data_IF_300970568836
#
_entry.id   IF_300970568836
#
_cell.length_a   1.000
_cell.length_b   1.000
_cell.length_c   1.000
_cell.angle_alpha   90.00
_cell.angle_beta   90.00
_cell.angle_gamma   90.00
#
_symmetry.space_group_name_H-M   'P 1'
#
loop_
_entity.id
_entity.type
_entity.pdbx_description
1 polymer ?
#
# COMPACT_ATOMS: atom_id res chain seq x y z
N UNK A 1 -4.88 -1.36 -37.83
CA UNK A 1 -5.11 -1.13 -36.56
C UNK A 1 -3.65 -0.31 -36.30
N UNK A 2 -4.18 1.02 -35.75
CA UNK A 2 -3.59 1.76 -35.21
C UNK A 2 -3.05 1.74 -34.22
N UNK A 3 -1.49 1.32 -34.17
CA UNK A 3 -0.92 1.67 -32.76
C UNK A 3 -0.87 2.36 -31.90
N UNK A 4 -1.96 1.79 -30.63
CA UNK A 4 -1.98 2.81 -29.80
C UNK A 4 -1.34 3.66 -29.39
N UNK A 5 -0.92 4.93 -29.46
CA UNK A 5 0.39 4.92 -28.83
C UNK A 5 0.78 5.12 -27.12
N UNK A 6 1.98 5.11 -26.48
CA UNK A 6 2.37 5.21 -25.27
C UNK A 6 1.55 5.06 -24.11
N UNK A 7 1.21 4.66 -23.63
CA UNK A 7 0.24 4.77 -22.23
C UNK A 7 1.21 6.11 -21.47
N UNK A 8 -0.28 6.72 -20.69
CA UNK A 8 0.37 7.87 -20.62
C UNK A 8 1.14 7.60 -19.14
N UNK A 9 2.00 8.44 -18.96
CA UNK A 9 2.52 8.35 -17.79
C UNK A 9 2.08 8.99 -16.47
N UNK A 10 1.99 8.29 -15.68
CA UNK A 10 1.29 9.18 -14.17
C UNK A 10 1.72 10.20 -13.76
N UNK A 11 0.75 10.93 -13.32
CA UNK A 11 1.26 12.74 -13.13
C UNK A 11 2.18 12.43 -11.78
N UNK A 12 1.97 11.95 -10.69
CA UNK A 12 2.99 11.90 -9.77
C UNK A 12 4.47 11.74 -10.15
N UNK A 13 4.39 10.80 -11.47
CA UNK A 13 6.05 10.58 -12.29
C UNK A 13 6.07 11.48 -12.35
N UNK A 14 5.62 12.72 -13.56
CA UNK A 14 5.36 13.80 -13.96
C UNK A 14 5.92 14.89 -13.17
N UNK A 15 5.32 15.03 -12.01
CA UNK A 15 5.90 15.85 -11.01
C UNK A 15 6.79 15.77 -10.26
N UNK A 16 7.65 14.31 -9.93
CA UNK A 16 8.71 14.20 -9.63
C UNK A 16 10.17 13.96 -10.05
N UNK A 17 10.07 13.74 -11.46
CA UNK A 17 10.71 13.72 -12.30
C UNK A 17 10.99 15.02 -13.25
N UNK A 18 10.22 16.01 -12.68
CA UNK A 18 9.99 17.39 -13.63
C UNK A 18 10.28 17.54 -14.98
N UNK A 19 9.45 16.37 -15.48
CA UNK A 19 9.64 16.21 -17.09
C UNK A 19 7.87 15.99 -17.09
N UNK A 20 6.87 17.30 -16.74
CA UNK A 20 5.63 17.45 -17.65
C UNK A 20 5.56 17.39 -19.11
N UNK A 21 5.67 16.14 -19.66
CA UNK A 21 5.67 16.58 -21.29
C UNK A 21 4.51 17.16 -22.01
N UNK A 22 4.71 17.58 -23.05
CA UNK A 22 3.45 18.59 -23.98
C UNK A 22 2.02 18.02 -23.45
N UNK A 23 1.86 17.11 -22.58
CA UNK A 23 0.29 17.08 -22.29
C UNK A 23 -0.19 17.61 -20.85
N UNK A 24 -0.98 18.82 -20.92
CA UNK A 24 -1.14 18.52 -19.35
C UNK A 24 -1.35 18.31 -18.35
N UNK A 25 -1.12 18.56 -17.41
CA UNK A 25 -1.28 17.55 -16.12
C UNK A 25 -3.01 17.71 -15.81
N UNK A 26 -3.50 16.39 -15.69
CA UNK A 26 -4.94 16.36 -15.33
C UNK A 26 -4.96 16.97 -13.64
N UNK A 27 -5.89 18.53 -13.68
CA UNK A 27 -6.03 18.88 -12.73
C UNK A 27 -7.17 17.84 -11.52
N UNK A 28 -8.26 16.87 -11.74
CA UNK A 28 -8.92 16.64 -11.11
C UNK A 28 -8.27 15.25 -10.97
N UNK A 29 -7.72 14.58 -10.68
CA UNK A 29 -7.12 13.53 -10.18
C UNK A 29 -7.65 12.88 -8.70
N UNK A 30 -8.15 11.85 -8.97
CA UNK A 30 -8.45 11.02 -8.32
C UNK A 30 -7.00 10.85 -6.45
N UNK A 31 -7.96 11.86 -5.92
CA UNK A 31 -6.72 11.64 -4.95
C UNK A 31 -6.78 10.90 -3.48
N UNK A 32 -6.22 9.93 -3.18
CA UNK A 32 -6.30 9.72 -1.84
C UNK A 32 -6.74 9.97 -0.86
N UNK A 33 -7.69 9.88 0.01
CA UNK A 33 -8.24 11.42 1.64
C UNK A 33 -8.23 10.03 2.62
N UNK A 34 -7.17 10.67 3.36
CA UNK A 34 -7.32 10.44 4.71
C UNK A 34 -5.97 9.26 5.47
N UNK A 35 -6.24 9.47 6.48
CA UNK A 35 -5.29 8.20 7.36
C UNK A 35 -6.03 7.02 6.90
N UNK A 36 -5.18 5.90 7.10
CA UNK A 36 -5.63 4.60 6.92
C UNK A 36 -6.49 3.86 8.00
N UNK A 37 -8.08 3.76 7.80
CA UNK A 37 -9.08 3.62 8.54
C UNK A 37 -9.54 2.10 8.40
N UNK A 38 -10.61 1.69 9.56
CA UNK A 38 -10.82 0.72 9.87
C UNK A 38 -11.89 0.02 8.68
N UNK A 39 -11.31 -0.51 7.52
CA UNK A 39 -12.30 -0.68 6.06
C UNK A 39 -12.99 -1.94 6.37
N UNK A 40 -14.06 -2.47 6.03
CA UNK A 40 -14.93 -3.54 6.00
C UNK A 40 -14.06 -4.75 5.83
N UNK A 41 -12.77 -4.98 5.02
CA UNK A 41 -12.16 -5.98 4.94
C UNK A 41 -11.49 -6.62 6.76
N UNK A 42 -11.10 -5.10 7.57
CA UNK A 42 -10.68 -5.34 8.71
C UNK A 42 -11.32 -6.01 9.80
N UNK A 43 -12.97 -5.34 9.44
CA UNK A 43 -14.16 -5.55 10.41
C UNK A 43 -14.28 -7.22 10.32
N UNK A 44 -13.93 -8.20 9.11
CA UNK A 44 -13.78 -9.13 9.07
C UNK A 44 -12.51 -10.00 9.02
N UNK A 45 -11.30 -9.34 9.48
CA UNK A 45 -9.95 -9.78 9.81
C UNK A 45 -10.36 -10.50 11.18
N UNK A 46 -9.73 -11.73 11.70
CA UNK A 46 -9.50 -12.60 12.96
C UNK A 46 -8.45 -13.30 12.93
N UNK A 47 -8.53 -13.52 14.21
CA UNK A 47 -7.22 -13.86 14.93
C UNK A 47 -5.51 -13.15 14.64
N UNK A 48 -5.01 -13.86 13.95
CA UNK A 48 -3.38 -13.28 14.02
C UNK A 48 -3.61 -12.04 12.99
N UNK A 49 -4.37 -12.58 11.49
CA UNK A 49 -4.14 -11.24 10.38
C UNK A 49 -4.94 -10.13 11.26
N UNK A 50 -5.86 -9.96 11.91
CA UNK A 50 -6.36 -8.67 12.44
C UNK A 50 -4.88 -8.11 13.46
N UNK A 51 -4.10 -8.72 14.05
CA UNK A 51 -2.64 -8.93 15.50
C UNK A 51 -2.14 -7.68 14.17
N UNK A 52 -1.71 -8.76 12.93
CA UNK A 52 -0.78 -8.16 11.98
C UNK A 52 -1.31 -6.75 11.63
N UNK A 53 -2.66 -6.89 11.13
CA UNK A 53 -3.44 -5.24 10.68
C UNK A 53 -2.61 -4.48 11.76
N UNK A 54 -3.15 -4.24 13.03
CA UNK A 54 -3.30 -3.71 13.62
C UNK A 54 -1.27 -2.80 13.92
N UNK A 55 -0.38 -4.25 13.79
CA UNK A 55 1.04 -3.90 13.72
C UNK A 55 1.26 -3.24 12.27
N UNK A 56 0.75 -3.66 11.34
CA UNK A 56 1.17 -3.26 10.36
C UNK A 56 0.99 -1.57 9.97
N UNK A 57 -0.67 -1.32 10.52
CA UNK A 57 -1.25 0.01 9.92
C UNK A 57 -0.37 0.89 11.05
N UNK A 58 -0.02 0.56 12.56
CA UNK A 58 0.50 1.42 13.34
C UNK A 58 2.37 1.57 12.65
N UNK A 59 3.08 0.87 11.83
CA UNK A 59 3.97 1.09 11.31
C UNK A 59 4.09 1.78 10.15
N UNK A 60 3.25 1.74 9.42
CA UNK A 60 2.92 2.07 7.71
C UNK A 60 2.27 3.29 7.56
N UNK A 61 2.65 4.26 8.11
CA UNK A 61 1.92 5.46 8.53
C UNK A 61 2.17 6.22 7.53
N UNK A 62 2.73 5.71 6.36
CA UNK A 62 2.40 6.72 4.93
C UNK A 62 1.20 5.34 3.85
N UNK A 63 0.58 4.75 4.39
CA UNK A 63 -0.66 3.80 4.02
C UNK A 63 -2.24 4.97 4.01
N UNK A 64 -2.48 5.57 2.98
CA UNK A 64 -4.04 5.91 3.03
C UNK A 64 -5.35 5.21 3.11
N UNK A 65 -6.15 5.70 3.09
CA UNK A 65 -7.57 5.12 2.76
C UNK A 65 -7.79 3.57 2.43
N UNK A 66 -7.29 3.79 1.14
CA UNK A 66 -7.27 3.57 0.01
C UNK A 66 -6.60 2.14 -0.34
N UNK A 67 -5.09 1.73 0.73
CA UNK A 67 -4.64 1.02 1.35
C UNK A 67 -5.24 -0.28 1.89
N UNK A 68 -6.45 0.00 2.51
CA UNK A 68 -6.90 -0.72 3.25
C UNK A 68 -7.21 -1.96 3.24
N UNK A 69 -7.72 -2.37 1.88
CA UNK A 69 -8.31 -3.49 1.05
C UNK A 69 -7.44 -4.59 0.94
N UNK A 70 -5.79 -3.61 0.42
CA UNK A 70 -4.85 -3.95 -0.16
C UNK A 70 -4.23 -5.20 1.41
N UNK A 71 -4.23 -4.09 1.89
CA UNK A 71 -3.17 -4.26 3.48
C UNK A 71 -4.38 -5.42 4.46
N UNK A 72 -5.08 -5.66 3.94
CA UNK A 72 -5.96 -6.97 4.72
C UNK A 72 -6.35 -8.12 3.61
N UNK A 73 -5.92 -7.69 2.63
CA UNK A 73 -5.85 -9.30 2.01
C UNK A 73 -3.95 -9.49 2.22
N UNK A 74 -3.24 -8.81 2.74
CA UNK A 74 -1.69 -9.19 2.85
C UNK A 74 -1.40 -10.16 4.63
N UNK A 75 -2.69 -9.19 5.21
CA UNK A 75 -2.75 -9.55 6.42
C UNK A 75 -3.19 -11.29 6.74
N UNK A 76 -4.11 -11.19 5.85
CA UNK A 76 -5.09 -12.52 5.72
C UNK A 76 -3.29 -13.25 5.50
N UNK A 77 -3.35 -13.58 4.14
CA UNK A 77 -1.98 -14.37 3.53
C UNK A 77 -0.57 -14.01 4.28
N UNK A 78 -0.48 -13.39 4.99
CA UNK A 78 0.37 -13.43 6.37
C UNK A 78 0.41 -14.03 7.29
N UNK A 79 -0.72 -14.02 7.70
CA UNK A 79 -1.83 -15.10 8.80
C UNK A 79 -1.28 -16.36 8.46
N UNK A 80 -1.77 -16.69 7.30
CA UNK A 80 -2.26 -18.12 6.60
C UNK A 80 -0.38 -18.82 6.52
N UNK A 81 0.59 -17.76 6.07
CA UNK A 81 1.93 -18.16 5.97
C UNK A 81 2.36 -18.72 7.22
N UNK A 82 2.28 -18.01 8.21
CA UNK A 82 2.71 -17.88 9.45
C UNK A 82 2.06 -19.15 9.78
N UNK A 83 1.10 -19.71 9.68
CA UNK A 83 0.02 -21.08 10.12
C UNK A 83 0.62 -22.19 10.01
N UNK A 84 1.12 -22.22 8.61
CA UNK A 84 1.47 -23.72 7.56
C UNK A 84 2.35 -22.72 7.08
N UNK A 85 3.56 -22.53 6.71
CA UNK A 85 4.64 -22.09 5.88
C UNK A 85 4.98 -23.22 5.27
N UNK A 86 4.84 -24.43 5.43
CA UNK A 86 5.20 -25.49 4.13
C UNK A 86 4.30 -25.92 3.53
N UNK A 87 3.35 -25.54 3.67
CA UNK A 87 1.78 -25.65 2.63
C UNK A 87 1.96 -24.32 2.03
N UNK A 88 2.71 -23.31 1.46
CA UNK A 88 2.93 -21.95 0.50
C UNK A 88 3.75 -22.45 -0.48
N UNK A 89 2.65 -22.28 -1.58
CA UNK A 89 3.28 -22.83 -2.94
C UNK A 89 4.17 -21.78 -3.30
N UNK A 90 4.99 -21.59 -3.98
CA UNK A 90 5.58 -20.24 -4.28
C UNK A 90 4.59 -19.42 -5.29
N UNK A 91 3.85 -19.65 -5.86
CA UNK A 91 2.58 -18.33 -6.70
C UNK A 91 1.94 -17.97 -4.72
N UNK A 92 1.48 -18.08 -3.59
CA UNK A 92 1.54 -17.86 -2.77
C UNK A 92 2.28 -16.99 -2.18
N UNK A 93 3.75 -17.55 -2.24
CA UNK A 93 4.65 -16.18 -1.22
C UNK A 93 4.71 -15.36 -2.25
N UNK A 94 4.89 -15.35 -3.98
CA UNK A 94 4.92 -14.61 -5.01
C UNK A 94 4.13 -13.41 -4.85
N UNK A 95 3.06 -13.90 -4.28
CA UNK A 95 1.62 -12.96 -4.00
C UNK A 95 2.10 -12.31 -2.66
N UNK A 96 2.25 -12.88 -1.85
CA UNK A 96 2.50 -12.42 -0.26
C UNK A 96 3.34 -11.32 -0.52
N UNK A 97 4.64 -11.05 -1.30
CA UNK A 97 5.96 -10.35 -1.60
C UNK A 97 5.52 -9.08 -2.52
N UNK A 98 4.50 -9.42 -3.47
CA UNK A 98 4.07 -8.28 -4.68
C UNK A 98 2.88 -7.97 -3.36
N UNK A 99 2.34 -7.77 -2.53
CA UNK A 99 1.45 -7.11 -1.86
C UNK A 99 1.93 -6.35 -0.86
N UNK A 100 3.18 -7.36 -0.16
CA UNK A 100 4.33 -6.18 1.08
C UNK A 100 5.28 -5.15 0.00
N UNK A 101 5.81 -5.57 -1.73
CA UNK A 101 6.16 -4.50 -2.17
C UNK A 101 5.09 -3.30 -2.63
N UNK A 102 3.62 -3.57 -3.05
CA UNK A 102 3.13 -2.56 -2.99
C UNK A 102 2.82 -1.81 -2.01
N UNK A 103 2.40 -2.04 -0.89
CA UNK A 103 2.23 -1.80 0.49
C UNK A 103 3.23 -0.91 0.93
N UNK A 104 4.62 -0.88 0.63
CA UNK A 104 5.89 -0.74 0.90
C UNK A 104 6.25 -0.93 1.68
N UNK A 105 6.20 -2.41 2.10
CA UNK A 105 7.13 -3.25 3.30
C UNK A 105 8.47 -3.58 2.89
N UNK A 106 8.92 -3.34 2.01
CA UNK A 106 10.57 -3.44 1.68
C UNK A 106 11.06 -1.69 1.49
N UNK A 107 12.07 -2.01 1.48
CA UNK A 107 13.03 -0.68 1.25
C UNK A 107 12.71 -0.46 0.34
N UNK A 108 13.05 -0.99 -1.01
CA UNK A 108 13.27 -0.38 -2.37
C UNK A 108 11.88 0.48 -2.52
N UNK A 109 11.34 -0.44 -2.23
CA UNK A 109 9.40 0.37 -2.43
C UNK A 109 9.48 1.60 -1.86
N UNK A 110 10.15 1.02 -0.64
CA UNK A 110 9.45 2.66 0.00
C UNK A 110 10.47 4.25 -0.49
N UNK A 111 11.57 3.27 -1.03
CA UNK A 111 12.40 4.59 -1.78
C UNK A 111 11.67 5.13 -3.02
N UNK A 112 10.98 4.25 -3.74
CA UNK A 112 10.33 4.02 -5.05
C UNK A 112 8.95 5.17 -4.69
N UNK A 113 8.21 5.55 -3.64
CA UNK A 113 6.89 5.73 -3.41
C UNK A 113 7.30 7.53 -2.82
N UNK A 114 8.23 7.70 -2.73
CA UNK A 114 8.94 8.99 -2.61
C UNK A 114 8.30 9.49 -1.52
N UNK A 115 8.12 9.09 -0.40
CA UNK A 115 8.02 9.52 1.33
C UNK A 115 9.02 10.61 1.74
N UNK A 116 10.33 11.22 0.62
CA UNK A 116 11.23 11.90 1.62
C UNK A 116 10.49 13.22 2.17
N UNK A 117 10.69 13.34 3.07
CA UNK A 117 10.06 14.61 4.21
C UNK A 117 8.96 14.35 4.75
N UNK A 118 8.43 13.04 4.27
CA UNK A 118 7.52 12.56 5.51
C UNK A 118 7.57 12.41 7.04
N UNK A 119 7.55 12.84 8.21
CA UNK A 119 7.74 12.10 9.24
C UNK A 119 7.14 11.73 9.93
N UNK A 120 7.29 9.93 10.53
CA UNK A 120 6.23 9.45 11.26
C UNK A 120 5.13 10.52 12.31
N UNK A 121 3.99 10.71 12.20
CA UNK A 121 3.37 11.43 13.31
C UNK A 121 3.98 11.30 14.66
N UNK A 122 4.45 12.44 15.48
CA UNK A 122 4.75 12.43 16.74
C UNK A 122 3.40 11.62 17.67
N UNK A 123 3.66 10.83 18.33
CA UNK A 123 2.65 9.99 18.99
C UNK A 123 2.20 10.17 19.55
N UNK A 124 0.67 10.72 19.35
CA UNK A 124 -0.72 11.09 20.36
C UNK A 124 -0.85 9.89 20.52
N UNK A 125 -0.95 9.45 22.05
CA UNK A 125 -1.94 7.86 21.77
C UNK A 125 -3.30 7.91 21.63
N UNK A 126 -3.41 7.70 20.41
CA UNK A 126 -4.70 7.71 19.33
C UNK A 126 -4.75 7.09 18.89
N UNK A 127 -4.58 5.82 18.55
CA UNK A 127 -4.42 5.20 18.28
C UNK A 127 -5.24 3.44 18.40
N UNK A 128 -6.45 3.24 19.09
CA UNK A 128 -7.04 2.46 19.51
C UNK A 128 -8.07 2.34 20.85
N UNK A 129 -8.81 3.06 21.27
CA UNK A 129 -9.79 2.67 22.03
C UNK A 129 -10.53 1.70 21.32
#
# INVERSE_FOLDING_TARGET
MAARGPKPTATVVKLVTNKPGHRPLPKDEPRPQGPLGKCDLYIRLKGRARTLWRVASGMAWWLGDVDGFKLGVWCSLQAEYERAPERATPAFVGQLRVLGSELGFDVAARTKMGCHGKTAPATKDTYFD
#
